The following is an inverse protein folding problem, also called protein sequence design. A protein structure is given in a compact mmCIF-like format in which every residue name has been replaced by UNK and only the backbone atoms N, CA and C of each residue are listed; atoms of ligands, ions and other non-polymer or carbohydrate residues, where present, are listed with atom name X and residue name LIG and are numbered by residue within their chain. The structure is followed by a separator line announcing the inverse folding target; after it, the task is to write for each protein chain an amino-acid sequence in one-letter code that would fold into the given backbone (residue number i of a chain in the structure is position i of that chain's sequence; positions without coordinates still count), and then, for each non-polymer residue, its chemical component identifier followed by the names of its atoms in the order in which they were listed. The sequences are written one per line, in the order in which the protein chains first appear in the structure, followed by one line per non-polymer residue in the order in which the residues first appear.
data_IF_464658236313
#
_entry.id   IF_464658236313
#
_cell.length_a   1.000
_cell.length_b   1.000
_cell.length_c   1.000
_cell.angle_alpha   90.00
_cell.angle_beta   90.00
_cell.angle_gamma   90.00
#
_symmetry.space_group_name_H-M   'P 1'
#
loop_
_entity.id
_entity.type
_entity.pdbx_description
1 polymer ?
#
# COMPACT_ATOMS: atom_id res chain seq x y z
N UNK A 1 -7.90 -24.36 39.30
CA UNK A 1 -9.63 -24.42 38.55
C UNK A 1 -9.73 -24.31 37.51
N UNK A 2 -10.16 -25.43 36.91
CA UNK A 2 -10.13 -25.50 35.58
C UNK A 2 -10.80 -24.24 34.72
N UNK A 3 -10.78 -24.42 33.62
CA UNK A 3 -11.68 -23.26 32.60
C UNK A 3 -13.18 -24.61 32.45
N UNK A 4 -13.90 -23.73 32.50
CA UNK A 4 -14.92 -24.35 32.13
C UNK A 4 -15.32 -24.30 30.37
N UNK A 5 -15.17 -25.49 29.72
CA UNK A 5 -15.95 -25.80 28.59
C UNK A 5 -17.18 -25.11 28.14
N UNK A 6 -17.55 -24.71 29.09
CA UNK A 6 -19.10 -24.38 28.25
C UNK A 6 -19.02 -22.97 27.78
N UNK A 7 -19.08 -23.13 26.70
CA UNK A 7 -19.74 -21.39 25.07
C UNK A 7 -20.96 -21.23 25.39
N UNK A 8 -21.38 -20.05 25.71
CA UNK A 8 -22.23 -19.39 25.64
C UNK A 8 -23.09 -19.37 24.55
N UNK A 9 -24.61 -19.79 24.06
CA UNK A 9 -25.01 -20.09 23.06
C UNK A 9 -25.68 -19.03 22.44
N UNK A 10 -26.59 -18.09 22.89
CA UNK A 10 -26.79 -17.00 22.71
C UNK A 10 -26.96 -15.69 23.67
N UNK A 11 -26.07 -14.14 23.24
CA UNK A 11 -25.88 -13.41 24.05
C UNK A 11 -26.37 -12.05 23.50
N UNK A 12 -27.42 -11.43 23.41
CA UNK A 12 -27.15 -10.37 22.87
C UNK A 12 -26.90 -8.89 23.46
N UNK A 13 -26.31 -7.27 23.11
CA UNK A 13 -25.74 -6.29 23.38
C UNK A 13 -24.81 -6.17 23.35
N UNK A 14 -24.42 -5.45 24.39
CA UNK A 14 -22.66 -4.42 24.41
C UNK A 14 -22.10 -4.99 25.69
N UNK A 15 -21.11 -5.59 26.01
CA UNK A 15 -20.55 -5.37 27.69
C UNK A 15 -19.77 -4.19 27.28
N UNK A 16 -19.79 -3.15 28.00
CA UNK A 16 -18.92 -2.10 28.40
C UNK A 16 -17.71 -2.32 29.83
N UNK A 17 -16.71 -2.25 29.63
CA UNK A 17 -15.45 -2.11 30.42
C UNK A 17 -15.76 -0.55 31.11
N UNK A 18 -15.40 -0.35 32.32
CA UNK A 18 -14.90 1.09 32.51
C UNK A 18 -13.80 0.75 33.32
N UNK A 19 -13.16 2.41 33.53
CA UNK A 19 -12.18 2.73 34.65
C UNK A 19 -11.24 2.04 34.30
N UNK A 20 -10.76 1.87 32.81
CA UNK A 20 -9.39 1.18 32.56
C UNK A 20 -8.23 2.45 32.46
N UNK A 21 -7.30 1.49 33.64
CA UNK A 21 -6.17 2.78 33.68
C UNK A 21 -4.22 1.65 33.64
N UNK A 22 -4.17 0.99 34.24
CA UNK A 22 -2.82 0.50 34.69
C UNK A 22 -2.83 -0.81 35.32
N UNK A 23 -4.37 -1.57 34.78
CA UNK A 23 -4.25 -2.94 35.18
C UNK A 23 -5.00 -3.63 34.32
N UNK A 24 -4.17 -5.19 34.19
CA UNK A 24 -4.97 -5.81 33.18
C UNK A 24 -6.05 -6.27 34.20
N UNK A 25 -6.97 -6.91 32.87
CA UNK A 25 -8.51 -7.15 33.31
C UNK A 25 -8.64 -8.51 32.70
N UNK A 26 -9.22 -9.70 33.59
CA UNK A 26 -9.62 -10.67 32.63
C UNK A 26 -10.91 -10.50 32.79
N UNK A 27 -12.00 -11.11 31.27
CA UNK A 27 -13.40 -10.80 31.66
C UNK A 27 -14.13 -12.00 32.11
N UNK A 28 -15.14 -12.00 32.67
CA UNK A 28 -15.87 -12.93 33.38
C UNK A 28 -16.97 -13.35 31.85
N UNK A 29 -16.87 -14.63 32.08
CA UNK A 29 -17.69 -15.62 30.93
C UNK A 29 -19.38 -15.05 30.45
N UNK A 30 -19.78 -13.76 31.66
CA UNK A 30 -21.07 -13.40 31.03
C UNK A 30 -20.31 -11.98 30.33
N UNK A 31 -19.36 -11.13 30.57
CA UNK A 31 -18.50 -10.22 29.94
C UNK A 31 -18.41 -10.62 28.24
N UNK A 32 -17.69 -11.56 28.81
CA UNK A 32 -17.02 -11.99 26.86
C UNK A 32 -17.77 -13.03 26.34
N UNK A 33 -18.97 -13.03 26.87
CA UNK A 33 -20.28 -13.54 26.20
C UNK A 33 -20.91 -12.51 24.87
N UNK A 34 -20.92 -11.62 25.36
CA UNK A 34 -21.25 -10.50 24.37
C UNK A 34 -20.12 -10.34 23.30
N UNK A 35 -20.86 -10.15 21.64
CA UNK A 35 -19.84 -10.33 20.41
C UNK A 35 -19.32 -8.96 20.59
N UNK A 36 -19.61 -7.60 20.82
CA UNK A 36 -19.55 -6.32 21.27
C UNK A 36 -18.53 -5.97 22.74
N UNK A 37 -17.78 -6.13 22.78
CA UNK A 37 -16.58 -5.07 23.93
C UNK A 37 -16.47 -3.52 23.89
N UNK A 38 -16.63 -2.79 24.24
CA UNK A 38 -16.19 -1.42 24.69
C UNK A 38 -15.76 -1.23 25.70
N UNK A 39 -14.22 -0.70 25.21
CA UNK A 39 -13.35 -0.46 26.61
C UNK A 39 -12.91 1.07 26.69
N UNK A 40 -13.31 1.71 28.03
CA UNK A 40 -13.60 3.09 27.88
C UNK A 40 -12.77 2.93 29.37
N UNK A 41 -11.63 4.49 29.72
CA UNK A 41 -10.73 5.02 30.58
C UNK A 41 -10.04 5.69 30.38
N UNK A 42 -8.66 6.35 31.49
CA UNK A 42 -7.65 6.37 30.90
C UNK A 42 -6.60 6.44 30.71
N UNK A 43 -6.19 5.34 29.73
CA UNK A 43 -4.75 4.55 30.26
C UNK A 43 -3.38 5.15 31.01
N UNK A 44 -2.63 4.87 31.81
CA UNK A 44 -1.42 4.93 32.18
C UNK A 44 -0.20 4.03 32.19
N UNK A 45 -0.30 3.26 31.29
CA UNK A 45 0.37 2.12 30.78
C UNK A 45 -0.34 1.00 29.91
N UNK A 46 0.23 0.55 29.36
CA UNK A 46 0.00 -0.62 28.59
C UNK A 46 -0.79 -2.01 29.22
N UNK A 47 -1.80 -2.08 29.01
CA UNK A 47 -2.69 -3.51 29.84
C UNK A 47 -3.39 -3.88 29.12
N UNK A 48 -3.48 -5.31 29.45
CA UNK A 48 -4.09 -6.53 28.70
C UNK A 48 -5.07 -6.57 29.39
N UNK A 49 -6.38 -6.97 28.16
CA UNK A 49 -7.75 -7.46 27.87
C UNK A 49 -7.55 -9.18 28.10
N UNK A 50 -7.99 -10.04 28.88
CA UNK A 50 -8.01 -11.10 28.90
C UNK A 50 -9.09 -12.04 28.95
N UNK A 51 -9.15 -12.33 27.68
CA UNK A 51 -10.48 -13.17 27.41
C UNK A 51 -10.53 -14.57 27.48
N UNK A 52 -11.20 -15.23 27.59
CA UNK A 52 -11.92 -16.99 27.80
C UNK A 52 -11.15 -17.34 26.45
N UNK A 53 -10.41 -18.58 26.60
CA UNK A 53 -10.50 -19.29 25.20
C UNK A 53 -11.18 -20.21 24.82
N UNK A 54 -11.90 -19.30 24.18
CA UNK A 54 -13.45 -19.95 23.71
C UNK A 54 -12.30 -19.56 22.05
N UNK A 55 -13.44 -20.53 21.47
CA UNK A 55 -13.65 -20.72 20.10
C UNK A 55 -14.74 -19.35 19.66
N UNK A 56 -14.17 -18.66 19.33
CA UNK A 56 -15.05 -17.20 19.03
C UNK A 56 -14.73 -16.24 18.76
N UNK A 57 -15.50 -15.25 18.24
CA UNK A 57 -15.25 -13.74 17.51
C UNK A 57 -15.86 -12.59 18.38
N UNK A 58 -14.70 -11.81 18.03
CA UNK A 58 -15.56 -10.37 19.20
C UNK A 58 -14.99 -9.08 18.33
N UNK A 59 -16.04 -7.86 18.38
CA UNK A 59 -15.50 -6.70 18.05
C UNK A 59 -15.08 -6.29 19.47
N UNK A 60 -14.26 -5.38 19.45
CA UNK A 60 -13.34 -4.97 20.56
C UNK A 60 -13.61 -3.56 20.18
N UNK A 61 -13.98 -2.26 20.62
CA UNK A 61 -13.61 -0.85 20.54
C UNK A 61 -13.37 -0.31 21.98
N UNK A 62 -11.41 0.02 21.13
CA UNK A 62 -11.29 0.53 22.68
C UNK A 62 -11.26 1.95 22.48
N UNK A 63 -12.16 2.31 22.98
CA UNK A 63 -12.61 3.87 23.28
C UNK A 63 -11.49 4.58 24.58
N UNK A 64 -10.80 4.00 25.12
CA UNK A 64 -9.91 4.49 26.17
C UNK A 64 -8.89 5.63 25.44
N UNK A 65 -8.26 6.69 26.18
CA UNK A 65 -7.68 7.58 26.20
C UNK A 65 -6.28 7.52 26.47
N UNK A 66 -5.40 8.28 26.18
CA UNK A 66 -3.93 7.81 26.89
C UNK A 66 -2.89 7.13 25.45
N UNK A 67 -1.51 7.63 25.95
CA UNK A 67 -0.91 7.10 24.93
C UNK A 67 -0.29 5.56 24.84
N UNK A 68 -1.42 5.23 25.40
CA UNK A 68 -0.67 3.37 25.81
C UNK A 68 -2.00 2.61 24.88
N UNK A 69 -1.76 1.02 24.98
CA UNK A 69 -2.20 0.00 24.53
C UNK A 69 -3.13 -0.58 25.04
N UNK A 70 -4.19 -1.39 24.42
CA UNK A 70 -4.99 -2.51 25.15
C UNK A 70 -4.48 -3.53 24.26
N UNK A 71 -3.39 -4.79 25.32
CA UNK A 71 -3.76 -5.95 24.37
C UNK A 71 -4.59 -7.10 24.74
N UNK A 72 -5.23 -7.49 23.87
CA UNK A 72 -6.53 -8.74 23.47
C UNK A 72 -5.80 -9.98 23.55
N UNK A 73 -6.34 -10.45 24.50
CA UNK A 73 -5.34 -11.80 24.75
C UNK A 73 -5.69 -12.82 25.39
N UNK A 74 -5.70 -13.99 25.50
CA UNK A 74 -6.07 -15.12 25.77
C UNK A 74 -5.24 -15.12 27.23
N UNK A 75 -5.37 -15.91 28.34
CA UNK A 75 -4.21 -16.13 29.37
C UNK A 75 -2.78 -16.58 29.34
N UNK A 76 -2.72 -17.66 28.16
CA UNK A 76 -1.53 -18.00 27.76
C UNK A 76 -1.11 -17.39 25.96
N UNK A 77 -1.96 -17.09 25.31
CA UNK A 77 -2.05 -16.37 23.87
C UNK A 77 -1.01 -14.97 24.19
N UNK A 78 -0.42 -14.98 23.05
CA UNK A 78 0.11 -13.76 23.01
C UNK A 78 -1.46 -12.38 22.58
N UNK A 79 -1.59 -12.32 21.75
CA UNK A 79 -3.08 -11.78 21.50
C UNK A 79 -2.49 -10.93 20.23
N UNK A 80 -3.20 -9.78 20.08
CA UNK A 80 -3.21 -8.53 19.69
C UNK A 80 -3.12 -6.87 20.55
N UNK A 81 -2.42 -6.27 19.71
CA UNK A 81 -2.79 -5.00 20.09
C UNK A 81 -3.72 -4.42 19.61
N UNK A 82 -4.84 -3.55 20.18
CA UNK A 82 -6.07 -2.87 20.10
C UNK A 82 -5.59 -1.32 20.55
N UNK A 83 -4.92 -0.68 19.68
CA UNK A 83 -4.31 0.96 19.97
C UNK A 83 -5.42 1.74 20.85
N UNK A 84 -5.26 2.92 20.95
CA UNK A 84 -6.30 3.69 21.52
C UNK A 84 -7.14 4.48 20.32
N UNK A 85 -8.71 4.18 20.33
CA UNK A 85 -9.73 5.13 18.91
C UNK A 85 -9.60 3.28 18.20
N UNK A 86 -9.19 2.46 18.17
CA UNK A 86 -9.24 1.79 17.42
C UNK A 86 -10.56 0.57 17.76
N UNK A 87 -11.34 0.30 16.58
CA UNK A 87 -11.97 -1.03 16.11
C UNK A 87 -11.96 -2.52 16.17
N UNK A 88 -11.60 -3.29 16.65
CA UNK A 88 -10.51 -4.28 15.42
C UNK A 88 -11.98 -5.69 15.93
N UNK A 89 -12.01 -6.30 14.89
CA UNK A 89 -12.67 -7.53 14.31
C UNK A 89 -11.58 -8.38 14.68
N UNK A 90 -12.29 -9.81 15.91
CA UNK A 90 -11.23 -11.04 16.29
C UNK A 90 -11.94 -11.76 16.60
N UNK A 91 -10.96 -12.72 16.02
CA UNK A 91 -10.93 -14.18 16.22
C UNK A 91 -10.24 -14.85 17.28
N UNK A 92 -10.42 -16.03 18.18
CA UNK A 92 -9.88 -16.93 18.57
C UNK A 92 -9.80 -18.41 18.34
N UNK A 93 -8.79 -18.98 18.69
CA UNK A 93 -8.74 -20.52 18.21
C UNK A 93 -9.06 -21.02 19.26
N UNK A 94 -9.30 -20.70 20.01
CA UNK A 94 -9.41 -21.23 21.76
C UNK A 94 -7.90 -21.31 22.28
N UNK A 95 -7.24 -20.73 21.93
CA UNK A 95 -5.14 -20.40 22.40
C UNK A 95 -4.90 -19.02 22.07
N UNK A 96 -5.15 -18.77 21.01
CA UNK A 96 -4.45 -17.61 20.75
C UNK A 96 -5.62 -16.47 19.92
N UNK A 97 -5.33 -15.35 20.19
CA UNK A 97 -6.89 -13.95 19.36
C UNK A 97 -5.67 -13.49 18.38
N UNK A 98 -6.87 -13.49 16.95
CA UNK A 98 -5.79 -13.02 15.83
C UNK A 98 -7.12 -11.79 15.41
N UNK A 99 -6.53 -11.33 14.68
CA UNK A 99 -7.63 -10.48 13.43
C UNK A 99 -8.18 -11.16 12.45
N UNK A 100 -9.66 -10.94 12.36
CA UNK A 100 -10.12 -11.60 11.52
C UNK A 100 -9.70 -11.32 9.83
N UNK A 101 -9.01 -10.55 9.63
CA UNK A 101 -9.06 -10.26 8.30
C UNK A 101 -7.19 -9.77 8.19
N UNK A 102 -6.44 -10.55 9.00
CA UNK A 102 -4.88 -10.74 9.47
C UNK A 102 -4.36 -9.42 9.19
N UNK A 103 -3.40 -9.22 8.84
CA UNK A 103 -2.62 -7.37 8.57
C UNK A 103 -3.31 -6.79 7.59
N UNK A 104 -4.40 -7.70 6.75
CA UNK A 104 -5.58 -6.27 5.55
C UNK A 104 -5.78 -5.56 6.50
N UNK A 105 -6.44 -5.69 7.48
CA UNK A 105 -7.12 -5.01 8.41
C UNK A 105 -6.75 -3.52 9.26
N UNK A 106 -4.96 -3.64 8.92
CA UNK A 106 -4.99 -2.16 9.33
C UNK A 106 -3.60 -1.67 8.38
N UNK A 107 -4.39 -1.99 7.14
CA UNK A 107 -3.49 -1.19 5.84
C UNK A 107 -4.55 -0.30 5.44
N UNK A 108 -4.23 0.88 4.94
CA UNK A 108 -5.16 1.78 4.21
C UNK A 108 -5.24 1.49 2.77
N UNK A 109 -6.35 1.79 1.83
CA UNK A 109 -6.43 1.79 0.35
C UNK A 109 -5.82 3.09 0.14
N UNK A 110 -4.93 3.13 -0.76
CA UNK A 110 -3.92 4.41 -1.34
C UNK A 110 -2.45 4.14 -1.78
N UNK A 111 -1.73 5.11 -2.17
CA UNK A 111 -0.50 5.37 -2.83
C UNK A 111 0.75 5.36 -1.66
N UNK A 112 0.39 5.34 -0.23
CA UNK A 112 1.24 4.76 1.08
C UNK A 112 1.85 3.80 1.02
N UNK A 113 3.36 3.67 1.29
CA UNK A 113 3.59 2.34 2.16
C UNK A 113 3.07 1.91 2.91
N UNK A 114 2.80 0.23 2.72
CA UNK A 114 2.00 -0.35 3.28
C UNK A 114 0.64 -0.67 3.05
N UNK A 115 0.29 0.22 2.27
CA UNK A 115 -1.55 0.06 1.96
C UNK A 115 -1.53 -1.14 0.50
N UNK A 116 -3.36 -1.34 0.96
CA UNK A 116 -3.98 -2.10 0.12
C UNK A 116 -4.94 -1.80 -1.31
N UNK A 117 -4.61 -1.52 -3.04
CA UNK A 117 -3.05 -2.87 -2.94
C UNK A 117 -1.59 -1.84 -2.89
N UNK A 118 -0.79 -2.76 -2.61
CA UNK A 118 0.62 -2.11 -2.70
C UNK A 118 1.09 -1.29 -3.66
N UNK A 119 0.99 0.34 -3.44
CA UNK A 119 1.02 0.72 -4.82
C UNK A 119 2.69 0.89 -4.91
N UNK A 120 3.82 0.23 -3.87
CA UNK A 120 5.01 0.06 -4.80
C UNK A 120 4.87 -0.42 -5.88
N UNK A 121 3.91 -1.51 -6.50
CA UNK A 121 4.04 -1.89 -7.65
C UNK A 121 4.02 -0.65 -8.77
N UNK A 122 3.88 0.38 -8.70
CA UNK A 122 3.22 1.44 -9.54
C UNK A 122 4.32 2.85 -9.53
N UNK A 123 5.45 2.72 -9.36
CA UNK A 123 6.94 3.81 -9.50
C UNK A 123 6.67 4.44 -10.27
N UNK A 124 6.22 5.64 -10.23
CA UNK A 124 6.31 6.88 -11.41
C UNK A 124 7.13 8.31 -11.24
N UNK A 125 7.90 8.59 -12.19
CA UNK A 125 8.36 10.07 -12.20
C UNK A 125 6.98 11.04 -13.01
N UNK A 126 7.39 12.00 -12.43
CA UNK A 126 6.76 13.11 -13.18
C UNK A 126 7.22 14.31 -13.49
N UNK A 127 8.34 13.61 -14.39
CA UNK A 127 9.12 14.96 -14.97
C UNK A 127 9.13 14.93 -16.60
N UNK A 128 9.47 16.13 -17.15
CA UNK A 128 9.28 16.40 -18.40
C UNK A 128 10.04 15.26 -18.98
N UNK A 129 10.89 14.39 -18.77
CA UNK A 129 11.19 13.12 -19.42
C UNK A 129 10.71 12.38 -18.31
N UNK A 130 9.70 11.30 -17.75
CA UNK A 130 9.27 10.34 -16.99
C UNK A 130 9.12 8.95 -17.19
N UNK A 131 8.28 8.42 -16.06
CA UNK A 131 7.85 7.42 -16.67
C UNK A 131 7.26 6.64 -15.34
N UNK A 132 6.09 5.81 -15.88
CA UNK A 132 5.23 4.67 -15.48
C UNK A 132 5.19 2.89 -15.23
N UNK A 133 5.78 2.65 -14.03
CA UNK A 133 5.47 0.97 -13.57
C UNK A 133 3.94 0.39 -13.86
N UNK A 134 3.76 -0.31 -14.19
CA UNK A 134 2.53 -1.05 -14.35
C UNK A 134 2.86 -2.34 -13.16
N UNK A 135 1.60 -2.82 -12.49
CA UNK A 135 1.74 -4.41 -12.20
C UNK A 135 1.82 -5.24 -13.03
N UNK A 136 2.91 -6.51 -12.95
CA UNK A 136 3.18 -7.13 -14.38
C UNK A 136 4.52 -7.03 -14.87
N UNK A 137 5.45 -5.74 -14.53
CA UNK A 137 6.53 -5.17 -15.02
C UNK A 137 6.74 -4.68 -16.29
N UNK A 138 5.40 -4.22 -16.83
CA UNK A 138 5.78 -3.21 -18.16
C UNK A 138 5.95 -1.61 -17.69
N UNK A 139 6.67 -1.06 -18.45
CA UNK A 139 6.86 0.21 -18.20
C UNK A 139 6.81 0.70 -19.40
N UNK A 140 5.75 2.19 -18.85
CA UNK A 140 5.81 3.17 -19.97
C UNK A 140 6.78 4.40 -19.63
N UNK A 141 7.68 4.77 -20.42
CA UNK A 141 8.17 6.02 -20.18
C UNK A 141 8.03 7.39 -21.67
N UNK A 142 8.20 8.15 -20.64
CA UNK A 142 8.16 9.55 -22.00
C UNK A 142 8.89 10.50 -22.03
N UNK A 143 9.30 11.14 -22.48
CA UNK A 143 10.18 12.49 -22.55
C UNK A 143 10.20 13.37 -24.13
N UNK A 144 10.43 14.59 -23.42
CA UNK A 144 11.34 15.65 -24.50
C UNK A 144 12.57 15.54 -25.13
N UNK A 145 12.85 16.02 -26.14
CA UNK A 145 14.34 16.27 -27.16
C UNK A 145 14.58 17.67 -27.84
N UNK A 146 15.79 18.00 -28.29
CA UNK A 146 16.11 18.90 -29.46
C UNK A 146 16.72 17.77 -30.27
N UNK A 147 16.69 17.57 -31.22
CA UNK A 147 17.42 16.71 -32.23
C UNK A 147 18.96 17.58 -32.72
N UNK A 148 18.74 18.80 -32.75
CA UNK A 148 20.09 19.57 -33.43
C UNK A 148 20.36 18.80 -34.80
N UNK A 149 21.11 19.41 -35.52
CA UNK A 149 21.41 19.11 -37.00
C UNK A 149 22.37 17.74 -37.11
N UNK A 150 22.63 17.21 -36.18
CA UNK A 150 23.18 15.90 -35.96
C UNK A 150 22.27 14.74 -35.26
N UNK A 151 21.50 15.41 -34.80
CA UNK A 151 20.62 14.18 -34.15
C UNK A 151 21.11 13.82 -32.30
N UNK A 152 20.52 13.45 -31.98
CA UNK A 152 20.52 13.35 -30.73
C UNK A 152 20.35 11.71 -29.91
N UNK A 153 20.85 11.21 -28.69
CA UNK A 153 21.03 10.17 -27.84
C UNK A 153 20.00 10.53 -26.84
N UNK A 154 19.09 10.00 -26.11
CA UNK A 154 18.26 10.43 -24.95
C UNK A 154 18.47 8.85 -23.78
N UNK A 155 18.44 9.48 -22.56
CA UNK A 155 18.87 8.24 -21.89
C UNK A 155 17.14 7.92 -21.86
N UNK A 156 16.59 6.77 -21.71
CA UNK A 156 15.22 6.87 -21.43
C UNK A 156 15.51 6.94 -19.55
N UNK A 157 14.54 7.25 -18.94
CA UNK A 157 14.44 8.21 -16.71
C UNK A 157 14.84 6.78 -16.29
N UNK A 158 14.49 5.63 -17.13
CA UNK A 158 15.01 4.33 -16.53
C UNK A 158 14.91 3.17 -17.46
N UNK A 159 16.51 2.30 -17.24
CA UNK A 159 16.64 1.37 -17.98
C UNK A 159 15.50 0.68 -18.17
N UNK A 160 15.02 0.60 -19.37
CA UNK A 160 14.00 -1.05 -19.84
C UNK A 160 15.17 -2.30 -18.68
N UNK A 161 14.19 -3.51 -18.24
CA UNK A 161 14.59 -4.47 -17.66
C UNK A 161 15.01 -5.48 -19.00
N UNK A 162 14.58 -6.07 -19.75
CA UNK A 162 13.93 -7.17 -20.96
C UNK A 162 14.25 -5.97 -22.14
N UNK A 163 13.37 -5.65 -22.47
CA UNK A 163 13.01 -4.72 -24.19
C UNK A 163 12.40 -3.92 -24.04
N UNK A 164 13.13 -2.78 -24.72
CA UNK A 164 12.46 -1.92 -25.40
C UNK A 164 11.18 -2.36 -26.32
N UNK A 165 9.65 -2.37 -26.30
CA UNK A 165 8.81 -3.47 -26.89
C UNK A 165 8.78 -2.11 -28.68
N UNK A 166 8.60 -0.77 -27.59
CA UNK A 166 7.76 0.16 -28.95
C UNK A 166 8.58 1.77 -28.17
N UNK A 167 8.93 2.11 -29.29
CA UNK A 167 9.23 3.49 -29.43
C UNK A 167 8.53 4.57 -30.18
N UNK A 168 7.43 5.58 -29.98
CA UNK A 168 7.06 6.33 -30.88
C UNK A 168 7.30 8.05 -30.72
N UNK A 169 7.71 8.77 -31.70
CA UNK A 169 8.31 9.83 -31.68
C UNK A 169 6.99 10.84 -32.65
N UNK A 170 6.53 12.02 -32.15
CA UNK A 170 6.21 13.50 -32.60
C UNK A 170 7.29 14.12 -32.83
N UNK A 171 7.01 14.90 -34.26
CA UNK A 171 7.35 15.91 -34.26
C UNK A 171 6.53 17.25 -33.24
N UNK A 172 7.32 17.87 -32.84
CA UNK A 172 6.91 19.33 -31.46
C UNK A 172 7.40 20.69 -32.13
N UNK A 173 7.47 20.77 -33.19
CA UNK A 173 7.75 21.99 -33.23
C UNK A 173 9.71 22.38 -33.40
N UNK A 174 9.59 23.65 -34.01
CA UNK A 174 10.47 24.51 -33.20
C UNK A 174 11.81 24.92 -34.08
N UNK A 175 11.71 24.30 -35.22
CA UNK A 175 12.96 24.12 -36.76
C UNK A 175 12.45 23.77 -37.93
N UNK A 176 13.09 23.49 -39.13
CA UNK A 176 13.01 23.36 -40.20
C UNK A 176 12.73 21.93 -40.72
N UNK A 177 12.79 20.89 -39.50
CA UNK A 177 12.64 19.49 -39.75
C UNK A 177 11.04 19.18 -39.41
N UNK A 178 10.01 18.66 -40.37
CA UNK A 178 9.04 18.25 -40.30
C UNK A 178 8.39 17.04 -40.08
N UNK A 179 9.80 15.92 -40.25
CA UNK A 179 9.70 14.29 -39.57
C UNK A 179 10.90 13.96 -38.90
N UNK A 180 10.05 12.95 -37.76
CA UNK A 180 11.21 12.55 -36.98
C UNK A 180 11.63 10.71 -37.02
N UNK A 181 12.83 10.70 -37.41
CA UNK A 181 12.98 9.01 -37.21
C UNK A 181 13.88 9.14 -35.76
N UNK A 182 13.55 8.18 -35.38
CA UNK A 182 14.51 6.94 -34.49
C UNK A 182 15.01 6.27 -34.21
N UNK A 183 15.77 5.43 -33.63
CA UNK A 183 16.68 4.31 -33.55
C UNK A 183 16.92 3.69 -32.59
N UNK A 184 16.89 2.71 -31.77
CA UNK A 184 16.20 2.06 -30.05
C UNK A 184 17.67 1.90 -30.55
N UNK A 185 19.20 2.33 -29.44
CA UNK A 185 20.26 2.01 -29.04
C UNK A 185 20.72 1.09 -28.20
N UNK A 186 20.14 0.74 -27.08
CA UNK A 186 20.05 -0.29 -25.79
C UNK A 186 19.25 0.09 -25.28
N UNK A 187 18.95 -1.13 -24.06
CA UNK A 187 18.04 -0.84 -23.01
C UNK A 187 17.75 0.38 -22.43
N UNK A 188 18.54 1.60 -22.27
CA UNK A 188 18.36 2.47 -21.71
C UNK A 188 18.51 3.68 -22.30
N UNK A 189 19.01 3.51 -23.63
CA UNK A 189 19.07 4.56 -24.94
C UNK A 189 18.68 4.72 -26.21
N UNK A 190 17.93 5.77 -26.52
CA UNK A 190 16.78 5.70 -27.78
C UNK A 190 18.02 7.17 -28.75
N UNK A 191 17.76 7.02 -30.12
CA UNK A 191 18.64 8.31 -31.00
C UNK A 191 17.34 9.24 -31.81
N UNK A 192 17.02 10.09 -31.59
CA UNK A 192 16.12 10.52 -32.70
C UNK A 192 17.11 11.82 -33.44
N UNK A 193 16.38 11.74 -35.00
CA UNK A 193 16.91 12.11 -35.94
C UNK A 193 15.87 13.29 -36.63
N UNK A 194 16.42 14.49 -36.80
CA UNK A 194 15.39 15.13 -37.69
C UNK A 194 15.63 15.53 -39.32
N UNK A 195 14.64 15.11 -40.48
CA UNK A 195 14.62 15.70 -41.13
C UNK A 195 13.96 16.63 -42.33
N UNK A 196 14.77 17.83 -42.85
CA UNK A 196 13.48 18.46 -43.53
C UNK A 196 12.81 17.38 -44.85
N UNK A 197 11.71 17.64 -45.45
CA UNK A 197 11.39 16.99 -45.62
C UNK A 197 11.52 17.39 -47.46
N UNK A 198 11.94 18.35 -47.49
CA UNK A 198 12.06 19.14 -48.76
C UNK A 198 13.29 18.58 -49.50
N UNK A 199 14.20 18.49 -48.55
CA UNK A 199 15.78 18.01 -48.99
C UNK A 199 16.26 16.46 -49.13
N UNK A 200 15.67 16.49 -47.75
CA UNK A 200 16.25 15.27 -46.96
C UNK A 200 17.64 15.65 -46.20
N UNK A 201 17.48 16.22 -45.99
CA UNK A 201 18.89 17.17 -45.05
C UNK A 201 18.37 16.69 -43.57
N UNK A 202 19.58 16.80 -42.86
CA UNK A 202 19.69 16.86 -41.60
C UNK A 202 19.00 17.92 -41.38
N UNK A 203 18.18 18.25 -39.94
CA UNK A 203 17.79 19.28 -39.60
C UNK A 203 17.23 19.46 -37.93
N UNK A 204 17.32 20.35 -36.99
CA UNK A 204 16.95 19.98 -36.10
C UNK A 204 15.14 20.02 -36.06
N UNK A 205 14.67 19.72 -34.82
CA UNK A 205 12.82 19.56 -34.59
C UNK A 205 13.51 19.34 -32.94
N UNK A 206 12.26 19.62 -32.57
CA UNK A 206 11.68 19.36 -31.11
C UNK A 206 11.09 17.73 -31.13
N UNK A 207 10.82 17.19 -30.21
CA UNK A 207 10.92 15.75 -30.21
C UNK A 207 9.99 15.75 -29.17
N UNK A 208 8.63 15.15 -29.34
CA UNK A 208 8.04 14.51 -27.80
C UNK A 208 8.18 13.25 -28.16
N UNK A 209 8.51 12.13 -27.23
CA UNK A 209 8.40 10.47 -27.41
C UNK A 209 7.91 10.11 -26.19
N UNK A 210 7.05 8.97 -26.75
CA UNK A 210 6.60 7.96 -25.62
C UNK A 210 7.32 6.58 -26.16
N UNK A 211 7.94 5.67 -25.10
CA UNK A 211 8.23 4.54 -25.24
C UNK A 211 7.42 2.78 -24.32
N UNK A 212 7.29 2.07 -24.40
CA UNK A 212 7.12 1.46 -23.87
C UNK A 212 7.56 -0.50 -24.00
N UNK A 213 7.57 -1.01 -22.74
CA UNK A 213 8.65 -1.95 -22.90
C UNK A 213 8.85 -2.70 -21.09
N UNK A 214 9.69 -3.64 -21.07
CA UNK A 214 9.43 -4.37 -19.75
C UNK A 214 11.22 -4.93 -19.84
#
# INVERSE_FOLDING_TARGET
MQAPGWVPLDNYGVTTITGLAATNVTLSSLQAAKERIVLTGTLTSNIAIIFPAWMASWTVVNNCTGAFTVTCRTASGTGITAATGTTEKLYCDGVNITRDFGTASQRNVGDGSGNIPDMSFFQNSKSSSGYARLPGGVIIQWGTASTGTSGITVNFPIPFPTLVGSVTATDSGGAQANSVGLTVLSLSQVSFFGRAIQSGAASNTAVRWIAIGY
#
